data_IF_449216832657
#
_entry.id   IF_449216832657
#
_cell.length_a   1.000
_cell.length_b   1.000
_cell.length_c   1.000
_cell.angle_alpha   90.00
_cell.angle_beta   90.00
_cell.angle_gamma   90.00
#
_symmetry.space_group_name_H-M   'P 1'
#
loop_
_entity.id
_entity.type
_entity.pdbx_description
1 polymer ?
#
# COMPACT_ATOMS: atom_id res chain seq x y z
N UNK A 1 2.38 5.56 -8.98
CA UNK A 1 2.13 6.90 -8.28
C UNK A 1 3.01 8.01 -7.64
N UNK A 2 3.70 8.87 -7.88
CA UNK A 2 4.07 9.53 -6.85
C UNK A 2 4.24 10.81 -7.12
N UNK A 3 4.91 11.31 -5.83
CA UNK A 3 5.01 13.51 -5.99
C UNK A 3 3.84 13.90 -6.38
N UNK A 4 2.95 13.82 -5.91
CA UNK A 4 1.37 14.27 -6.39
C UNK A 4 0.54 14.73 -4.84
N UNK A 5 0.52 15.34 -4.25
CA UNK A 5 -0.19 16.16 -3.13
C UNK A 5 -1.23 16.66 -3.71
N UNK A 6 -1.80 16.64 -4.66
CA UNK A 6 -3.29 16.66 -5.17
C UNK A 6 -4.27 15.66 -5.20
N UNK A 7 -3.39 14.80 -5.52
CA UNK A 7 -4.09 12.96 -5.60
C UNK A 7 -4.64 13.02 -4.15
N UNK A 8 -5.59 12.74 -4.03
CA UNK A 8 -6.92 12.34 -2.56
C UNK A 8 -7.07 10.30 -2.80
N UNK A 9 -7.35 9.90 -3.92
CA UNK A 9 -7.54 8.80 -3.93
C UNK A 9 -7.17 7.64 -5.29
N UNK A 10 -7.41 7.23 -5.74
CA UNK A 10 -6.80 6.02 -6.72
C UNK A 10 -7.80 5.05 -7.21
N UNK A 11 -8.87 5.68 -7.10
CA UNK A 11 -9.81 5.33 -8.20
C UNK A 11 -10.58 4.67 -9.04
N UNK A 12 -9.65 5.31 -10.48
CA UNK A 12 -9.13 5.17 -12.12
C UNK A 12 -8.55 3.57 -11.66
N UNK A 13 -7.77 2.95 -10.61
CA UNK A 13 -6.99 1.74 -10.97
C UNK A 13 -8.14 0.74 -10.36
N UNK A 14 -9.80 0.76 -10.24
CA UNK A 14 -10.58 -0.07 -9.79
C UNK A 14 -10.45 -1.57 -10.20
N UNK A 15 -10.30 -1.34 -11.61
CA UNK A 15 -10.38 -2.15 -12.58
C UNK A 15 -8.68 -3.14 -13.05
N UNK A 16 -7.69 -3.04 -11.94
CA UNK A 16 -6.14 -3.16 -11.66
C UNK A 16 -6.42 -4.86 -11.11
N UNK A 17 -5.96 -5.99 -12.01
CA UNK A 17 -6.36 -6.98 -11.06
C UNK A 17 -4.49 -7.36 -10.72
N UNK A 18 -3.73 -7.17 -11.26
CA UNK A 18 -2.36 -7.98 -11.50
C UNK A 18 -1.45 -6.27 -11.96
N UNK A 19 -0.36 -6.49 -10.78
CA UNK A 19 0.76 -5.76 -11.65
C UNK A 19 1.92 -6.90 -11.71
N UNK A 20 2.50 -6.68 -13.02
CA UNK A 20 3.23 -7.36 -13.58
C UNK A 20 4.94 -6.86 -12.83
N UNK A 21 5.14 -6.22 -12.65
CA UNK A 21 6.68 -5.46 -11.92
C UNK A 21 6.07 -4.62 -10.91
N UNK A 22 6.58 -3.87 -11.15
CA UNK A 22 6.03 -3.07 -9.78
C UNK A 22 5.18 -1.81 -9.35
N UNK A 23 4.61 -1.98 -8.05
CA UNK A 23 3.68 -0.90 -7.39
C UNK A 23 4.56 0.15 -6.67
N UNK A 24 4.51 1.44 -6.78
CA UNK A 24 4.73 2.36 -6.40
C UNK A 24 3.96 3.27 -6.17
N UNK A 25 3.62 3.43 -4.70
CA UNK A 25 2.76 4.88 -4.45
C UNK A 25 3.17 5.41 -3.36
N UNK A 26 4.12 6.26 -3.83
CA UNK A 26 4.93 6.88 -2.94
C UNK A 26 5.07 8.67 -2.73
N UNK A 27 4.80 9.12 -1.61
CA UNK A 27 5.39 10.56 -2.08
C UNK A 27 3.80 11.33 -2.18
N UNK A 28 2.80 10.88 -1.96
CA UNK A 28 1.29 11.62 -1.98
C UNK A 28 1.13 12.09 -0.92
N UNK A 29 1.47 12.99 -0.40
CA UNK A 29 0.82 13.29 1.21
C UNK A 29 -0.77 13.87 1.12
N UNK A 30 -1.29 13.80 -0.07
CA UNK A 30 -2.87 14.06 0.33
C UNK A 30 -3.67 13.03 -0.24
N UNK A 31 -3.02 11.83 0.05
CA UNK A 31 -3.56 10.53 -0.85
C UNK A 31 -4.25 9.82 0.65
N UNK A 32 -5.57 9.66 0.73
CA UNK A 32 -6.10 9.23 1.73
C UNK A 32 -6.69 7.88 2.05
N UNK A 33 -6.68 7.02 1.07
CA UNK A 33 -7.14 5.57 0.74
C UNK A 33 -6.63 4.81 -0.53
N UNK A 34 -7.05 3.97 -0.16
CA UNK A 34 -6.08 3.14 -1.61
C UNK A 34 -7.83 2.41 -1.90
N UNK A 35 -8.58 2.51 -1.93
CA UNK A 35 -9.91 1.77 -2.19
C UNK A 35 -9.59 1.20 -3.75
N UNK A 36 -9.21 2.13 -4.89
CA UNK A 36 -9.09 1.95 -6.20
C UNK A 36 -8.18 1.21 -6.44
N UNK A 37 -7.51 0.08 -5.03
CA UNK A 37 -6.91 -1.27 -5.61
C UNK A 37 -7.58 -2.55 -4.77
N UNK A 38 -9.29 -2.52 -4.54
CA UNK A 38 -9.92 -3.06 -3.84
C UNK A 38 -9.73 -4.62 -5.14
N UNK A 39 -9.74 -4.58 -6.44
CA UNK A 39 -9.12 -5.16 -7.33
C UNK A 39 -7.68 -6.08 -7.40
N UNK A 40 -7.41 -5.39 -6.62
CA UNK A 40 -5.73 -6.42 -6.96
C UNK A 40 -5.29 -7.36 -6.29
N UNK A 41 -5.32 -8.29 -7.09
CA UNK A 41 -4.88 -9.70 -6.70
C UNK A 41 -3.62 -9.92 -6.57
N UNK A 42 -2.23 -9.74 -6.97
CA UNK A 42 -1.13 -9.42 -6.91
C UNK A 42 -0.34 -8.89 -7.83
N UNK A 43 1.23 -8.42 -7.22
CA UNK A 43 2.25 -7.63 -7.59
C UNK A 43 3.48 -8.81 -8.10
N UNK A 44 3.60 -8.88 -9.17
CA UNK A 44 5.21 -9.79 -9.29
C UNK A 44 6.37 -9.07 -8.84
N UNK A 45 6.68 -8.05 -8.85
CA UNK A 45 7.82 -7.71 -8.38
C UNK A 45 7.22 -6.90 -6.86
N UNK A 46 8.08 -5.23 -6.51
CA UNK A 46 7.99 -4.93 -5.25
C UNK A 46 6.91 -4.23 -5.11
N UNK A 47 6.49 -3.96 -3.74
CA UNK A 47 5.27 -3.16 -3.72
C UNK A 47 5.63 -2.18 -2.55
N UNK A 48 6.33 -1.04 -2.53
CA UNK A 48 6.21 0.15 -1.96
C UNK A 48 4.81 1.26 -1.77
N UNK A 49 4.84 1.71 -0.56
CA UNK A 49 3.59 1.83 -0.32
C UNK A 49 4.33 3.00 0.91
N UNK A 50 4.86 4.17 0.69
CA UNK A 50 5.62 4.78 1.48
C UNK A 50 5.51 6.48 1.32
N UNK A 51 5.59 7.24 2.41
CA UNK A 51 5.20 8.56 2.49
C UNK A 51 4.12 9.33 2.19
N UNK A 52 2.81 8.84 2.35
CA UNK A 52 1.73 8.94 2.16
C UNK A 52 0.54 9.70 3.59
N UNK A 53 1.46 10.70 3.81
CA UNK A 53 1.08 11.44 4.92
C UNK A 53 -0.21 11.69 5.78
N UNK A 54 -1.38 11.87 4.38
CA UNK A 54 -3.00 11.15 4.95
C UNK A 54 -3.45 10.03 4.79
N UNK A 55 -2.90 9.02 4.32
CA UNK A 55 -3.27 7.44 4.63
C UNK A 55 -4.02 7.19 5.43
N UNK A 56 -5.18 6.98 5.91
CA UNK A 56 -5.53 6.31 6.94
C UNK A 56 -5.86 5.16 7.14
N UNK A 57 -5.66 4.08 5.91
CA UNK A 57 -6.57 2.74 6.27
C UNK A 57 -6.06 2.20 4.57
N UNK A 58 -6.02 1.00 4.28
CA UNK A 58 -5.25 0.17 3.59
C UNK A 58 -6.09 -1.00 3.55
N UNK A 59 -7.49 -1.00 3.35
CA UNK A 59 -8.91 -1.52 3.24
C UNK A 59 -8.75 -1.85 2.09
N UNK A 60 -8.40 -1.32 1.04
CA UNK A 60 -8.33 -1.25 -0.22
C UNK A 60 -7.60 -2.34 -0.92
N UNK A 61 -6.44 -2.84 0.20
CA UNK A 61 -5.40 -4.23 -0.12
C UNK A 61 -6.32 -5.21 0.17
N UNK A 62 -7.25 -5.25 1.18
CA UNK A 62 -7.87 -6.70 1.02
C UNK A 62 -7.81 -7.82 0.14
N UNK A 63 -8.15 -7.75 -0.91
CA UNK A 63 -7.55 -8.39 -2.37
C UNK A 63 -6.00 -8.88 -2.91
N UNK A 64 -5.23 -8.54 -2.33
CA UNK A 64 -3.74 -8.51 -2.83
C UNK A 64 -3.50 -10.22 -1.68
N UNK A 65 -2.98 -10.77 -2.77
CA UNK A 65 -2.55 -12.51 -2.04
C UNK A 65 -1.24 -12.24 -2.20
N UNK A 66 -0.58 -11.77 -3.09
CA UNK A 66 0.82 -12.20 -2.88
C UNK A 66 1.79 -10.90 -3.37
N UNK A 67 3.40 -10.57 -2.95
CA UNK A 67 3.98 -10.24 -3.47
C UNK A 67 5.34 -11.00 -3.89
N UNK A 68 5.66 -10.55 -4.95
CA UNK A 68 6.91 -11.66 -5.58
C UNK A 68 7.80 -10.88 -5.48
N UNK A 69 8.41 -9.66 -4.71
CA UNK A 69 9.33 -9.01 -4.37
C UNK A 69 8.97 -8.70 -3.11
N UNK A 70 9.65 -7.28 -2.42
CA UNK A 70 9.71 -6.93 -1.05
C UNK A 70 8.39 -5.95 -1.07
N UNK A 71 7.79 -6.16 -0.15
CA UNK A 71 6.86 -5.55 0.25
C UNK A 71 7.20 -4.16 1.68
N UNK A 72 7.04 -2.96 0.98
CA UNK A 72 7.49 -1.88 2.26
C UNK A 72 6.37 -1.22 2.27
N UNK A 73 5.94 -0.93 3.45
CA UNK A 73 4.49 0.08 4.17
C UNK A 73 5.04 0.77 5.26
N UNK A 74 5.68 1.61 4.91
CA UNK A 74 6.86 2.33 5.55
C UNK A 74 6.21 4.31 5.72
N UNK A 75 6.82 4.82 7.12
CA UNK A 75 6.41 5.96 6.74
C UNK A 75 5.21 6.54 5.90
N UNK A 76 4.21 6.26 6.51
CA UNK A 76 2.57 6.30 6.64
C UNK A 76 2.42 6.98 7.79
N UNK A 77 2.26 8.20 8.49
CA UNK A 77 2.52 8.43 9.84
C UNK A 77 0.46 8.79 10.40
N UNK A 78 0.05 8.12 9.46
CA UNK A 78 -1.75 8.24 10.24
C UNK A 78 -2.15 6.63 9.62
N UNK A 79 -1.83 6.04 8.88
CA UNK A 79 -1.83 4.43 8.59
C UNK A 79 -1.36 4.26 10.11
N UNK A 80 -3.00 2.86 10.88
CA UNK A 80 -2.71 2.54 11.80
C UNK A 80 -1.51 1.20 11.74
N UNK A 81 -0.76 0.84 12.53
CA UNK A 81 0.47 0.17 12.21
C UNK A 81 0.22 -1.36 13.09
N UNK A 82 -0.97 -1.29 13.42
CA UNK A 82 -1.54 -2.89 13.85
C UNK A 82 -2.62 -3.02 12.84
N UNK A 83 -2.78 -2.50 12.07
CA UNK A 83 -3.67 -2.61 10.43
C UNK A 83 -2.43 -2.99 9.57
N UNK A 84 -1.04 -2.38 9.12
CA UNK A 84 -0.06 -2.99 8.38
C UNK A 84 0.26 -4.04 8.90
N UNK A 85 0.38 -4.65 10.46
CA UNK A 85 0.89 -5.42 10.55
C UNK A 85 -0.14 -6.75 10.60
N UNK A 86 -1.06 -6.81 10.56
CA UNK A 86 -2.29 -7.37 10.54
C UNK A 86 -1.94 -7.95 9.01
N UNK A 87 -2.76 -7.19 7.92
CA UNK A 87 -2.29 -6.64 6.61
C UNK A 87 -1.22 -7.66 5.80
N UNK A 88 -0.07 -7.41 6.80
CA UNK A 88 1.26 -8.19 6.03
C UNK A 88 1.42 -9.65 6.65
N UNK A 89 0.55 -9.80 7.35
CA UNK A 89 0.44 -11.51 7.79
C UNK A 89 -0.17 -12.26 7.26
N UNK A 90 -1.17 -11.48 6.14
CA UNK A 90 -1.96 -12.08 5.69
C UNK A 90 -1.92 -12.63 3.89
N UNK A 91 -0.40 -11.81 3.79
CA UNK A 91 0.16 -11.29 2.55
C UNK A 91 1.52 -12.56 2.23
N UNK A 92 1.54 -13.08 1.09
CA UNK A 92 2.80 -14.12 0.54
C UNK A 92 3.37 -13.17 0.14
N UNK A 93 4.47 -13.08 0.82
CA UNK A 93 5.47 -11.81 0.01
C UNK A 93 6.85 -13.04 -0.42
N UNK A 94 7.36 -12.76 -0.96
CA UNK A 94 8.67 -13.78 -1.96
C UNK A 94 10.44 -13.02 -1.20
N UNK A 95 10.14 -11.62 -0.82
CA UNK A 95 11.07 -10.70 -0.29
C UNK A 95 11.09 -10.46 1.04
N UNK A 96 11.50 -9.50 1.23
CA UNK A 96 11.47 -8.62 2.74
C UNK A 96 10.39 -8.00 3.29
N UNK A 97 10.07 -7.62 3.89
CA UNK A 97 8.69 -7.10 4.72
C UNK A 97 9.26 -5.95 5.66
N UNK A 98 8.85 -4.97 5.55
CA UNK A 98 9.80 -3.90 5.85
C UNK A 98 8.14 -2.52 6.29
N UNK A 99 7.94 -2.81 7.99
CA UNK A 99 6.34 -2.21 8.18
C UNK A 99 6.97 -0.59 9.33
N UNK A 100 7.86 0.38 9.41
CA UNK A 100 8.26 1.12 10.06
C UNK A 100 7.62 2.30 9.94
N UNK A 101 7.79 2.95 11.14
CA UNK A 101 7.39 4.61 10.90
C UNK A 101 6.08 5.15 10.58
N UNK A 102 5.10 4.09 10.63
CA UNK A 102 3.56 3.89 10.60
C UNK A 102 2.97 5.03 11.99
N UNK A 103 1.48 4.75 12.42
CA UNK A 103 1.24 5.17 13.55
C UNK A 103 1.39 4.16 14.80
N UNK A 104 2.45 4.35 15.32
CA UNK A 104 1.89 3.58 16.51
C UNK A 104 1.25 3.86 17.74
N UNK A 105 0.11 4.55 17.81
CA UNK A 105 -0.66 5.69 18.78
C UNK A 105 -2.02 5.25 18.42
N UNK A 106 -2.22 4.25 17.60
CA UNK A 106 -3.44 3.64 17.47
C UNK A 106 -3.74 2.37 17.99
#
# INVERSE_FOLDING_TARGET
ISNNNNITNVDGLSSLVSVDYYLWIRYNDGLTDVDGLSSLNSVAGDFVLEHNDALADIDGLSSLNSVGGDLEIDQNPNLCQSEVDAFVTGVTVSGLVSTHDNDDNC
#
